data_IF_619872671070
#
_entry.id   IF_619872671070
#
_cell.length_a   1.000
_cell.length_b   1.000
_cell.length_c   1.000
_cell.angle_alpha   90.00
_cell.angle_beta   90.00
_cell.angle_gamma   90.00
#
_symmetry.space_group_name_H-M   'P 1'
#
loop_
_entity.id
_entity.type
_entity.pdbx_description
1 polymer ?
#
# COMPACT_ATOMS: atom_id res chain seq x y z
N UNK A 1 -27.31 13.72 -2.91
CA UNK A 1 -28.46 13.03 -3.57
C UNK A 1 -29.16 11.83 -3.91
N UNK A 2 -30.53 11.93 -3.90
CA UNK A 2 -30.72 10.40 -4.04
C UNK A 2 -30.72 9.63 -5.02
N UNK A 3 -30.25 8.37 -5.27
CA UNK A 3 -30.52 7.37 -6.68
C UNK A 3 -31.12 8.15 -7.61
N UNK A 4 -30.74 8.19 -8.91
CA UNK A 4 -31.92 8.62 -9.64
C UNK A 4 -31.83 9.90 -10.03
N UNK A 5 -31.45 11.09 -9.19
CA UNK A 5 -31.22 12.18 -9.18
C UNK A 5 -30.48 13.25 -10.50
N UNK A 6 -29.51 12.13 -11.07
CA UNK A 6 -28.67 12.79 -12.15
C UNK A 6 -27.29 13.08 -11.47
N UNK A 7 -26.77 12.29 -10.25
CA UNK A 7 -25.37 12.60 -10.10
C UNK A 7 -24.78 12.68 -10.79
N UNK A 8 -24.50 11.75 -11.79
CA UNK A 8 -23.50 12.15 -13.20
C UNK A 8 -23.78 13.18 -14.29
N UNK A 9 -24.46 13.61 -14.48
CA UNK A 9 -24.96 15.05 -15.00
C UNK A 9 -24.83 16.18 -13.99
N UNK A 10 -25.27 16.10 -12.86
CA UNK A 10 -25.11 17.23 -12.13
C UNK A 10 -23.25 17.51 -11.83
N UNK A 11 -22.28 16.42 -11.85
CA UNK A 11 -20.95 16.75 -11.66
C UNK A 11 -20.30 17.25 -12.68
N UNK A 12 -20.68 17.36 -14.44
CA UNK A 12 -20.50 17.86 -15.34
C UNK A 12 -20.33 19.45 -15.02
N UNK A 13 -21.30 20.55 -14.12
CA UNK A 13 -21.30 21.65 -13.82
C UNK A 13 -19.43 21.88 -13.26
N UNK A 14 -19.58 21.29 -11.93
CA UNK A 14 -18.46 21.64 -11.00
C UNK A 14 -17.07 21.26 -11.61
N UNK A 15 -17.63 19.95 -12.56
CA UNK A 15 -16.09 19.99 -13.29
C UNK A 15 -15.41 20.66 -14.04
N UNK A 16 -16.59 21.02 -15.06
CA UNK A 16 -16.24 21.70 -15.89
C UNK A 16 -15.61 23.40 -15.68
N UNK A 17 -16.23 24.11 -14.40
CA UNK A 17 -15.92 25.21 -13.94
C UNK A 17 -14.28 25.19 -13.03
N UNK A 18 -14.13 24.22 -12.70
CA UNK A 18 -12.60 23.80 -12.20
C UNK A 18 -11.51 23.27 -12.95
N UNK A 19 -12.08 22.52 -14.16
CA UNK A 19 -11.42 22.76 -15.40
C UNK A 19 -10.64 23.51 -16.07
N UNK A 20 -11.27 24.46 -15.78
CA UNK A 20 -11.11 26.01 -16.22
C UNK A 20 -9.37 26.56 -15.80
N UNK A 21 -9.42 26.08 -14.76
CA UNK A 21 -7.93 26.46 -14.08
C UNK A 21 -6.72 25.76 -14.76
N UNK A 22 -7.09 25.08 -15.49
CA UNK A 22 -5.63 23.93 -15.94
C UNK A 22 -4.87 23.09 -15.06
N UNK A 23 -5.22 23.42 -13.57
CA UNK A 23 -5.25 22.35 -12.66
C UNK A 23 -4.80 21.17 -12.46
N UNK A 24 -6.04 20.76 -13.76
CA UNK A 24 -6.91 19.02 -13.57
C UNK A 24 -7.81 18.92 -12.43
N UNK A 25 -8.91 18.32 -12.69
CA UNK A 25 -9.90 17.68 -12.26
C UNK A 25 -10.03 16.35 -11.89
N UNK A 26 -9.86 15.67 -10.96
CA UNK A 26 -9.84 14.30 -10.64
C UNK A 26 -11.15 13.47 -10.49
N UNK A 27 -11.92 12.67 -11.12
CA UNK A 27 -13.54 12.46 -10.84
C UNK A 27 -13.00 10.58 -10.82
N UNK A 28 -13.45 10.39 -9.48
CA UNK A 28 -13.01 9.42 -8.94
C UNK A 28 -14.25 8.06 -8.68
N UNK A 29 -14.44 7.17 -9.03
CA UNK A 29 -15.27 6.33 -9.01
C UNK A 29 -14.61 4.97 -8.22
N UNK A 30 -15.85 4.18 -8.01
CA UNK A 30 -15.69 2.49 -7.35
C UNK A 30 -14.56 1.94 -8.14
N UNK A 31 -14.73 1.57 -9.20
CA UNK A 31 -14.76 0.77 -10.15
C UNK A 31 -14.25 1.18 -11.94
N UNK A 32 -13.57 0.52 -12.39
CA UNK A 32 -12.85 0.72 -14.13
C UNK A 32 -14.54 0.45 -14.83
N UNK A 33 -15.39 0.06 -14.90
CA UNK A 33 -16.37 0.24 -15.94
C UNK A 33 -17.03 1.40 -15.50
N UNK A 34 -17.48 1.93 -13.92
CA UNK A 34 -17.83 3.56 -14.03
C UNK A 34 -17.16 4.69 -14.60
N UNK A 35 -15.55 4.65 -14.47
CA UNK A 35 -14.77 5.17 -14.91
C UNK A 35 -14.90 5.36 -16.54
N UNK A 36 -15.10 4.45 -17.25
CA UNK A 36 -14.55 4.93 -18.54
C UNK A 36 -16.05 4.92 -18.77
N UNK A 37 -17.46 4.21 -18.66
CA UNK A 37 -18.91 4.81 -19.25
C UNK A 37 -18.80 6.43 -18.62
N UNK A 38 -18.64 6.69 -17.47
CA UNK A 38 -18.84 8.24 -17.10
C UNK A 38 -17.98 8.73 -17.39
N UNK A 39 -16.30 8.56 -17.64
CA UNK A 39 -15.14 9.10 -18.85
C UNK A 39 -16.35 9.72 -20.46
N UNK A 40 -16.64 8.90 -20.59
CA UNK A 40 -17.04 8.55 -22.43
C UNK A 40 -18.32 9.79 -22.16
N UNK A 41 -19.17 9.47 -21.19
CA UNK A 41 -20.38 10.68 -21.03
C UNK A 41 -19.75 12.46 -21.18
N UNK A 42 -18.96 12.45 -20.43
CA UNK A 42 -17.99 13.61 -20.07
C UNK A 42 -17.58 14.04 -21.48
N UNK A 43 -17.03 13.07 -21.78
CA UNK A 43 -16.30 13.58 -23.04
C UNK A 43 -17.50 14.24 -24.00
N UNK A 44 -18.31 13.83 -24.42
CA UNK A 44 -19.28 14.03 -25.21
C UNK A 44 -20.08 15.64 -24.82
N UNK A 45 -19.80 15.93 -23.49
CA UNK A 45 -20.09 17.36 -23.31
C UNK A 45 -19.05 18.17 -23.29
N UNK A 46 -17.66 17.55 -22.91
CA UNK A 46 -16.67 18.52 -22.25
C UNK A 46 -15.72 18.89 -23.42
N UNK A 47 -15.47 17.94 -24.75
CA UNK A 47 -14.54 18.08 -25.60
C UNK A 47 -15.32 19.23 -26.70
N UNK A 48 -16.33 19.40 -26.92
CA UNK A 48 -17.28 20.39 -27.56
C UNK A 48 -16.99 21.82 -26.90
N UNK A 49 -16.67 21.76 -26.03
CA UNK A 49 -16.22 23.09 -24.73
C UNK A 49 -14.98 23.09 -24.96
N UNK A 50 -14.17 22.67 -25.90
CA UNK A 50 -12.69 22.71 -25.99
C UNK A 50 -11.92 22.03 -24.79
N UNK A 51 -12.00 21.12 -23.57
CA UNK A 51 -11.82 20.75 -22.63
C UNK A 51 -11.21 19.13 -23.36
N UNK A 52 -10.27 18.52 -22.47
CA UNK A 52 -9.96 17.22 -22.67
C UNK A 52 -10.44 16.46 -21.89
N UNK A 53 -10.75 15.30 -21.79
CA UNK A 53 -10.94 14.35 -20.66
C UNK A 53 -10.28 12.79 -20.70
N UNK A 54 -9.83 12.58 -19.49
CA UNK A 54 -9.31 11.16 -19.79
C UNK A 54 -9.48 10.18 -19.09
N UNK A 55 -9.41 9.17 -18.56
CA UNK A 55 -9.67 7.87 -18.04
C UNK A 55 -8.45 6.45 -17.90
N UNK A 56 -8.33 6.77 -16.80
CA UNK A 56 -7.00 5.57 -16.45
C UNK A 56 -7.27 4.67 -15.58
N UNK A 57 -6.70 3.37 -16.08
CA UNK A 57 -7.16 2.10 -15.46
C UNK A 57 -5.81 1.36 -15.08
N UNK A 58 -5.97 0.55 -14.14
CA UNK A 58 -4.99 0.00 -13.79
C UNK A 58 -3.58 -1.06 -15.20
N UNK A 59 -4.56 -1.38 -16.22
CA UNK A 59 -3.85 -1.99 -17.35
C UNK A 59 -3.05 -0.85 -18.19
N UNK A 60 -2.97 0.68 -18.34
CA UNK A 60 -2.75 1.39 -18.91
C UNK A 60 -1.11 1.24 -18.38
N UNK A 61 -0.21 1.57 -19.38
CA UNK A 61 0.97 1.76 -18.93
C UNK A 61 1.84 3.19 -18.49
N UNK A 62 2.60 3.45 -17.73
CA UNK A 62 3.05 4.71 -17.14
C UNK A 62 2.93 5.83 -18.69
N UNK A 63 3.32 5.61 -19.69
CA UNK A 63 3.12 6.88 -20.77
C UNK A 63 1.85 7.03 -21.10
N UNK A 64 0.30 6.39 -20.71
CA UNK A 64 -0.66 6.47 -21.32
C UNK A 64 -1.35 7.00 -19.71
N UNK A 65 -0.61 6.59 -18.50
CA UNK A 65 -1.63 7.52 -17.26
C UNK A 65 -0.93 8.96 -17.74
N UNK A 66 0.01 9.19 -17.94
CA UNK A 66 0.42 10.55 -18.07
C UNK A 66 -0.28 10.93 -19.12
N UNK A 67 -0.52 10.48 -20.33
CA UNK A 67 -1.60 11.14 -20.74
C UNK A 67 -3.22 11.44 -20.23
N UNK A 68 -3.23 10.61 -19.79
CA UNK A 68 -4.50 10.60 -19.52
C UNK A 68 -4.68 11.86 -17.78
N UNK A 69 -3.91 11.74 -17.16
CA UNK A 69 -3.34 12.88 -16.14
C UNK A 69 -3.52 13.95 -16.67
N UNK A 70 -2.57 14.55 -17.87
CA UNK A 70 -2.35 15.56 -18.85
C UNK A 70 -3.70 15.87 -19.04
N UNK A 71 -4.79 14.99 -19.30
CA UNK A 71 -5.71 16.03 -19.47
C UNK A 71 -7.06 16.79 -18.52
N UNK A 72 -7.10 17.50 -18.92
CA UNK A 72 -8.22 18.30 -17.98
C UNK A 72 -9.01 17.86 -17.06
N UNK A 73 -10.00 16.87 -17.41
CA UNK A 73 -10.34 16.53 -16.87
C UNK A 73 -10.07 14.70 -16.47
N UNK A 74 -9.43 14.37 -15.31
CA UNK A 74 -9.23 13.13 -15.40
C UNK A 74 -10.14 11.77 -14.94
N UNK A 75 -10.78 10.69 -15.45
CA UNK A 75 -11.80 9.60 -14.53
C UNK A 75 -10.52 8.76 -13.80
N UNK A 76 -10.69 7.93 -12.46
CA UNK A 76 -9.85 7.10 -12.18
C UNK A 76 -10.74 6.26 -11.05
N UNK A 77 -10.38 5.13 -10.61
CA UNK A 77 -10.76 4.77 -9.23
C UNK A 77 -9.71 4.83 -8.03
N UNK A 78 -10.46 5.08 -6.88
CA UNK A 78 -9.54 5.46 -5.52
C UNK A 78 -8.48 4.89 -5.84
N UNK A 79 -8.71 3.45 -5.98
CA UNK A 79 -6.95 2.32 -5.94
C UNK A 79 -6.25 3.26 -7.00
N UNK A 80 -6.66 3.58 -8.17
CA UNK A 80 -5.59 3.48 -9.20
C UNK A 80 -4.97 5.13 -8.56
N UNK A 81 -5.55 6.12 -8.36
CA UNK A 81 -4.79 7.40 -7.80
C UNK A 81 -4.01 7.07 -6.60
N UNK A 82 -4.20 6.33 -6.04
CA UNK A 82 -3.45 5.94 -4.53
C UNK A 82 -2.15 5.34 -5.30
N UNK A 83 -2.35 4.06 -5.72
CA UNK A 83 -1.04 3.23 -6.16
C UNK A 83 -0.84 4.21 -7.30
N UNK A 84 -0.58 4.94 -8.25
CA UNK A 84 0.03 5.72 -9.00
C UNK A 84 0.29 7.00 -8.04
N UNK A 85 -0.07 7.66 -6.96
CA UNK A 85 0.57 8.59 -6.09
C UNK A 85 1.67 7.62 -5.35
N UNK A 86 1.40 6.51 -4.83
CA UNK A 86 2.55 5.57 -4.38
C UNK A 86 3.51 4.93 -5.26
N UNK A 87 3.57 5.47 -6.61
CA UNK A 87 4.66 5.05 -7.39
C UNK A 87 5.42 6.49 -7.75
N UNK A 88 4.31 7.37 -8.24
CA UNK A 88 5.40 8.59 -8.28
C UNK A 88 6.19 9.15 -7.21
N UNK A 89 5.95 9.06 -5.90
CA UNK A 89 6.75 9.09 -4.72
C UNK A 89 8.01 8.08 -4.50
N UNK A 90 7.93 6.96 -5.53
CA UNK A 90 9.20 5.81 -5.46
C UNK A 90 10.01 6.39 -6.76
N UNK A 91 9.42 7.01 -7.59
CA UNK A 91 10.21 7.23 -8.78
C UNK A 91 11.51 8.18 -8.68
N UNK A 92 12.49 8.09 -8.95
CA UNK A 92 14.16 8.44 -8.75
C UNK A 92 14.44 9.30 -9.92
N UNK A 93 13.47 9.80 -10.98
CA UNK A 93 13.44 10.62 -12.01
C UNK A 93 12.12 11.45 -12.17
N UNK A 94 12.02 12.47 -12.80
CA UNK A 94 10.99 13.66 -12.51
C UNK A 94 9.93 12.81 -13.52
N UNK A 95 10.75 12.36 -14.85
CA UNK A 95 10.25 12.16 -16.01
C UNK A 95 9.43 10.64 -15.97
N UNK A 96 9.88 9.97 -14.92
CA UNK A 96 8.95 8.57 -14.07
C UNK A 96 7.72 8.42 -13.97
N UNK A 97 7.23 9.97 -13.23
CA UNK A 97 6.00 10.25 -13.09
C UNK A 97 4.92 10.18 -13.81
N UNK A 98 4.09 9.74 -13.62
CA UNK A 98 2.07 9.91 -14.48
C UNK A 98 1.47 11.15 -13.55
N UNK A 99 1.62 11.42 -12.38
CA UNK A 99 0.27 12.56 -12.13
C UNK A 99 1.04 14.09 -11.50
N UNK A 100 -0.12 14.83 -11.97
CA UNK A 100 0.08 16.21 -12.22
C UNK A 100 0.24 16.90 -10.96
N UNK A 101 -0.21 16.35 -10.43
CA UNK A 101 -1.36 17.03 -8.66
C UNK A 101 -2.29 16.93 -8.00
N UNK A 102 -2.40 16.96 -7.09
CA UNK A 102 -3.46 16.99 -6.93
C UNK A 102 -4.16 18.18 -5.97
N UNK A 103 -4.94 18.43 -7.15
CA UNK A 103 -5.51 19.65 -7.25
C UNK A 103 -6.76 19.73 -6.48
N UNK A 104 -8.22 18.94 -7.34
CA UNK A 104 -9.53 18.92 -6.99
C UNK A 104 -9.66 17.45 -7.24
N UNK A 105 -10.37 16.71 -6.37
CA UNK A 105 -10.60 15.48 -6.59
C UNK A 105 -12.56 15.45 -6.05
N UNK A 106 -13.39 14.82 -7.31
CA UNK A 106 -14.74 14.96 -6.59
C UNK A 106 -15.10 13.30 -6.65
N UNK A 107 -15.26 12.66 -5.47
CA UNK A 107 -15.77 11.27 -5.57
C UNK A 107 -16.86 11.17 -5.62
N UNK A 108 -17.24 10.21 -6.42
CA UNK A 108 -18.61 9.55 -6.80
C UNK A 108 -18.97 8.32 -5.73
N UNK A 109 -20.17 8.33 -5.32
CA UNK A 109 -20.51 7.29 -3.97
C UNK A 109 -19.38 7.24 -2.90
N UNK A 110 -19.39 9.03 -2.20
CA UNK A 110 -18.31 9.24 -1.46
C UNK A 110 -18.66 8.49 -0.17
N UNK A 111 -19.48 7.97 0.48
CA UNK A 111 -19.62 7.60 1.58
C UNK A 111 -18.87 5.61 1.17
N UNK A 112 -19.22 5.22 0.26
CA UNK A 112 -18.51 3.85 0.00
C UNK A 112 -16.62 3.92 -0.02
N UNK A 113 -16.30 5.06 -0.97
CA UNK A 113 -14.76 5.79 -1.09
C UNK A 113 -13.82 6.38 0.25
N UNK A 114 -14.45 6.69 0.70
CA UNK A 114 -14.27 7.95 2.18
C UNK A 114 -14.55 7.34 3.46
N UNK A 115 -15.46 6.17 3.50
CA UNK A 115 -15.51 5.49 4.78
C UNK A 115 -15.04 3.90 4.46
N UNK A 116 -16.05 3.33 3.76
CA UNK A 116 -16.04 1.93 3.81
C UNK A 116 -14.73 1.35 3.87
N UNK A 117 -14.12 1.90 2.39
CA UNK A 117 -13.42 1.70 1.85
C UNK A 117 -11.83 2.26 2.51
N UNK A 118 -11.99 2.71 3.27
CA UNK A 118 -10.95 4.11 3.93
C UNK A 118 -10.29 2.77 5.25
N UNK A 119 -10.46 2.07 5.42
CA UNK A 119 -10.30 0.72 6.12
C UNK A 119 -8.89 -0.20 6.03
N UNK A 120 -8.88 -0.05 5.15
CA UNK A 120 -7.67 -0.36 4.67
C UNK A 120 -6.97 0.01 3.62
N UNK A 121 -5.17 0.56 3.84
CA UNK A 121 -4.32 1.24 3.56
C UNK A 121 -4.19 0.63 2.16
N UNK A 122 -3.96 1.30 1.35
CA UNK A 122 -2.93 0.91 0.05
C UNK A 122 -1.70 0.91 0.39
N UNK A 123 -1.54 -0.35 -0.14
CA UNK A 123 0.03 -1.11 -0.02
C UNK A 123 0.98 -1.58 -0.96
N UNK A 124 1.84 -0.79 -1.81
CA UNK A 124 2.70 -1.92 -2.78
C UNK A 124 3.97 -2.78 -1.89
N UNK A 125 3.72 -3.33 -1.99
CA UNK A 125 4.58 -4.76 -1.37
C UNK A 125 5.50 -5.07 -2.37
N UNK A 126 7.09 -4.70 -2.13
CA UNK A 126 7.45 -5.13 -2.91
C UNK A 126 8.61 -6.17 -2.36
N UNK A 127 8.87 -7.17 -2.82
CA UNK A 127 10.50 -7.60 -2.65
C UNK A 127 10.90 -7.96 -4.48
N UNK A 128 12.45 -7.54 -4.12
CA UNK A 128 13.22 -7.98 -5.13
C UNK A 128 12.61 -9.73 -4.90
N UNK A 129 12.83 -10.59 -5.95
CA UNK A 129 13.16 -12.05 -6.14
C UNK A 129 14.39 -12.23 -5.58
N UNK A 130 14.07 -12.11 -3.87
CA UNK A 130 15.14 -12.14 -3.04
C UNK A 130 15.96 -13.34 -3.29
N UNK A 131 17.36 -13.66 -3.41
CA UNK A 131 18.06 -15.24 -3.69
C UNK A 131 18.08 -15.39 -2.77
N UNK A 132 17.03 -16.19 -1.97
CA UNK A 132 17.31 -17.03 -1.31
C UNK A 132 18.36 -17.99 -0.82
N UNK A 133 19.02 -18.03 -1.68
CA UNK A 133 20.32 -18.83 -2.11
C UNK A 133 21.25 -17.60 -0.80
N UNK A 134 21.44 -16.27 -1.43
CA UNK A 134 22.26 -15.77 -0.47
C UNK A 134 22.33 -15.41 0.76
N UNK A 135 20.57 -15.81 1.47
CA UNK A 135 20.59 -16.08 3.04
C UNK A 135 21.44 -17.84 3.46
N UNK A 136 21.16 -18.84 2.37
CA UNK A 136 22.24 -19.84 2.90
C UNK A 136 23.55 -19.68 2.84
N UNK A 137 23.82 -18.81 1.45
CA UNK A 137 25.52 -18.76 1.68
C UNK A 137 26.21 -17.95 2.77
N UNK A 138 25.41 -16.99 3.15
CA UNK A 138 25.87 -16.16 4.63
C UNK A 138 25.93 -17.16 5.56
N UNK A 139 25.05 -17.53 5.87
CA UNK A 139 24.37 -18.87 6.97
C UNK A 139 25.99 -19.88 6.97
N UNK A 140 26.52 -20.52 5.88
CA UNK A 140 27.43 -21.36 5.30
C UNK A 140 28.49 -20.43 5.70
N UNK A 141 28.56 -19.40 5.57
CA UNK A 141 30.17 -18.62 5.59
C UNK A 141 29.63 -18.47 7.42
N UNK A 142 29.15 -17.68 8.07
CA UNK A 142 29.22 -17.92 9.73
C UNK A 142 29.47 -18.91 10.70
N UNK A 143 28.52 -20.27 9.80
CA UNK A 143 28.72 -21.44 10.76
C UNK A 143 30.70 -22.17 10.28
N UNK A 144 31.11 -21.20 9.40
CA UNK A 144 32.72 -21.99 8.91
C UNK A 144 33.48 -20.72 9.80
N UNK A 145 33.08 -19.82 10.72
CA UNK A 145 33.70 -18.43 11.08
C UNK A 145 34.23 -19.46 12.74
N UNK A 146 35.57 -18.90 13.37
CA UNK A 146 35.76 -19.27 14.65
C UNK A 146 35.79 -18.37 15.43
N UNK A 147 35.78 -18.43 16.72
CA UNK A 147 35.41 -17.35 17.78
C UNK A 147 36.28 -15.88 17.34
N UNK A 148 37.57 -16.16 16.34
CA UNK A 148 38.46 -14.80 16.46
C UNK A 148 37.81 -13.90 14.81
N UNK A 149 36.91 -14.76 14.16
CA UNK A 149 36.07 -14.10 13.39
C UNK A 149 34.74 -13.04 14.06
N UNK A 150 34.68 -12.93 15.05
CA UNK A 150 33.56 -12.38 15.71
C UNK A 150 33.63 -12.12 17.08
N UNK A 151 32.94 -10.48 17.50
CA UNK A 151 33.26 -10.55 18.95
C UNK A 151 31.82 -10.44 19.70
N UNK A 152 31.59 -10.79 20.52
CA UNK A 152 29.95 -10.99 21.44
C UNK A 152 30.41 -10.39 22.90
N UNK A 153 29.53 -9.21 22.77
CA UNK A 153 29.59 -8.73 23.96
C UNK A 153 28.46 -9.30 24.97
N UNK A 154 29.25 -9.48 26.01
CA UNK A 154 28.39 -10.25 27.24
C UNK A 154 26.91 -10.09 27.79
N UNK A 155 27.56 -8.15 28.11
CA UNK A 155 26.58 -7.83 28.60
C UNK A 155 25.44 -7.09 27.88
N UNK A 156 25.26 -7.20 26.77
CA UNK A 156 24.24 -6.68 25.22
C UNK A 156 24.06 -7.65 24.43
N UNK A 157 24.82 -9.05 24.84
CA UNK A 157 24.23 -10.16 23.54
C UNK A 157 24.86 -9.34 22.24
N UNK A 158 25.48 -8.04 22.17
CA UNK A 158 25.21 -8.14 20.52
C UNK A 158 26.51 -8.65 19.85
N UNK A 159 26.18 -8.85 18.82
CA UNK A 159 27.76 -9.81 18.03
C UNK A 159 27.87 -9.02 16.73
N UNK A 160 29.13 -9.35 16.79
CA UNK A 160 29.62 -8.22 15.71
C UNK A 160 30.97 -8.95 14.90
N UNK A 161 31.54 -8.65 13.52
CA UNK A 161 32.89 -8.94 12.73
C UNK A 161 33.81 -8.34 13.54
N UNK A 162 34.92 -9.06 14.04
CA UNK A 162 36.41 -8.64 13.72
C UNK A 162 36.68 -8.01 12.70
N UNK A 163 37.59 -7.01 12.42
CA UNK A 163 38.56 -6.93 10.94
C UNK A 163 39.19 -8.35 10.63
N UNK A 164 39.02 -9.69 11.51
CA UNK A 164 39.60 -10.63 10.62
C UNK A 164 38.56 -11.27 9.67
N UNK A 165 37.51 -11.30 10.87
CA UNK A 165 36.09 -12.11 10.54
C UNK A 165 35.93 -11.38 8.83
N UNK A 166 35.78 -10.06 9.05
CA UNK A 166 35.27 -8.85 7.65
C UNK A 166 36.21 -9.51 6.66
N UNK A 167 37.74 -9.86 6.73
CA UNK A 167 38.27 -10.61 5.60
C UNK A 167 38.15 -11.90 5.41
N UNK A 168 37.68 -12.47 6.04
CA UNK A 168 37.03 -13.84 5.67
C UNK A 168 35.74 -14.35 5.41
N UNK A 169 35.06 -13.08 5.67
CA UNK A 169 33.73 -13.08 4.94
C UNK A 169 33.65 -12.88 2.86
N UNK A 170 34.81 -11.69 3.26
CA UNK A 170 34.87 -11.31 1.94
C UNK A 170 35.55 -12.10 1.01
N UNK A 171 36.72 -13.21 1.08
CA UNK A 171 37.47 -14.48 0.89
C UNK A 171 36.31 -15.21 0.21
N UNK A 172 35.32 -15.93 1.19
CA UNK A 172 34.65 -16.55 1.48
C UNK A 172 33.10 -16.41 0.33
N UNK A 173 32.60 -14.92 0.58
CA UNK A 173 31.35 -14.58 -0.40
C UNK A 173 32.19 -14.10 -1.21
N UNK A 174 33.00 -14.41 -1.88
CA UNK A 174 33.95 -13.43 -2.63
C UNK A 174 33.39 -12.04 -3.45
N UNK A 175 33.81 -11.38 -2.26
CA UNK A 175 33.63 -10.21 -2.54
C UNK A 175 34.73 -9.15 -2.26
N UNK A 176 34.85 -8.09 -3.13
CA UNK A 176 36.42 -7.40 -2.92
C UNK A 176 36.12 -6.42 -1.38
N UNK A 177 34.78 -5.38 -1.51
CA UNK A 177 34.93 -4.59 0.03
C UNK A 177 33.82 -4.74 0.39
N UNK A 178 33.30 -5.56 1.60
CA UNK A 178 32.23 -5.76 2.15
C UNK A 178 31.45 -4.69 2.64
N UNK A 179 31.90 -2.94 2.33
CA UNK A 179 31.57 -2.20 3.10
C UNK A 179 31.24 -1.01 1.92
N UNK A 180 30.98 -1.72 0.91
CA UNK A 180 30.73 -0.64 -0.60
C UNK A 180 28.83 -0.34 -0.38
N UNK A 181 29.01 0.77 -1.30
CA UNK A 181 27.14 0.92 -1.00
C UNK A 181 26.72 -0.11 -1.91
N UNK A 182 27.07 -0.60 -2.77
CA UNK A 182 26.43 -1.82 -3.35
C UNK A 182 25.89 -3.15 -2.70
N UNK A 183 26.74 -3.24 -1.54
CA UNK A 183 26.34 -4.38 -0.44
C UNK A 183 26.28 -4.42 1.01
N UNK A 184 25.45 -2.77 1.28
CA UNK A 184 24.42 -2.67 2.37
C UNK A 184 23.36 -4.04 2.59
N UNK A 185 23.22 -4.69 1.51
CA UNK A 185 22.10 -5.98 1.87
C UNK A 185 22.96 -7.24 2.48
N UNK A 186 23.80 -7.70 2.20
CA UNK A 186 24.78 -7.96 2.01
C UNK A 186 24.82 -8.14 3.61
N UNK A 187 25.69 -7.24 3.75
CA UNK A 187 26.08 -6.57 5.38
C UNK A 187 24.81 -6.87 6.19
N UNK A 188 23.88 -6.59 6.13
CA UNK A 188 22.53 -6.71 7.09
C UNK A 188 22.22 -8.45 7.21
N UNK A 189 22.63 -9.01 5.85
CA UNK A 189 22.30 -10.73 6.13
C UNK A 189 23.35 -11.13 6.99
N UNK A 190 24.65 -10.34 7.38
CA UNK A 190 25.42 -11.21 7.76
C UNK A 190 25.48 -11.09 9.12
N UNK A 191 24.72 -9.77 9.51
CA UNK A 191 24.83 -9.55 11.13
C UNK A 191 23.66 -9.99 11.49
N UNK A 192 22.21 -10.46 10.86
CA UNK A 192 21.28 -11.07 11.34
C UNK A 192 21.67 -12.54 11.14
N UNK A 193 22.89 -13.12 10.58
CA UNK A 193 22.83 -14.50 10.49
C UNK A 193 23.92 -14.68 11.33
N UNK A 194 24.81 -13.79 12.07
CA UNK A 194 26.02 -13.76 12.88
C UNK A 194 24.72 -13.86 14.01
N UNK A 195 23.72 -13.09 14.55
CA UNK A 195 22.86 -13.13 15.62
C UNK A 195 21.83 -14.09 15.42
N UNK A 196 21.51 -14.89 14.80
CA UNK A 196 20.88 -16.31 14.59
C UNK A 196 21.66 -17.26 14.93
N UNK A 197 22.60 -17.42 14.68
CA UNK A 197 23.55 -18.84 14.76
C UNK A 197 24.63 -18.10 16.43
N UNK A 198 24.36 -17.55 16.66
CA UNK A 198 26.14 -17.02 17.67
C UNK A 198 24.38 -16.84 18.92
N UNK A 199 23.55 -15.82 18.62
CA UNK A 199 23.08 -15.27 20.09
C UNK A 199 21.31 -16.03 20.33
N UNK A 200 20.94 -16.35 19.16
CA UNK A 200 19.70 -17.46 19.21
C UNK A 200 19.67 -18.40 19.17
N UNK A 201 19.05 -19.27 19.86
CA UNK A 201 18.82 -20.71 20.25
C UNK A 201 17.70 -21.18 20.02
N UNK A 202 17.24 -22.26 19.61
CA UNK A 202 15.92 -23.30 19.44
C UNK A 202 15.39 -23.48 20.87
N UNK A 203 14.45 -23.30 21.61
CA UNK A 203 13.77 -23.25 22.76
C UNK A 203 14.47 -22.42 23.71
N UNK A 204 14.85 -21.32 23.42
CA UNK A 204 14.76 -20.40 23.97
C UNK A 204 13.91 -18.74 23.17
N UNK A 205 14.85 -18.04 22.17
CA UNK A 205 14.15 -17.27 21.75
C UNK A 205 12.85 -17.75 20.74
N UNK A 206 13.42 -18.59 20.09
CA UNK A 206 11.96 -19.38 19.31
C UNK A 206 11.93 -20.58 19.25
N UNK A 207 10.67 -21.37 18.63
CA UNK A 207 11.15 -23.02 18.60
C UNK A 207 10.63 -23.42 16.68
N UNK A 208 11.42 -24.46 16.69
CA UNK A 208 11.02 -24.91 15.18
C UNK A 208 9.94 -25.78 15.58
N UNK A 209 8.68 -25.89 14.85
CA UNK A 209 7.90 -26.95 14.23
C UNK A 209 7.29 -27.03 13.20
N UNK A 210 6.92 -27.93 12.62
CA UNK A 210 6.17 -28.18 11.36
C UNK A 210 7.25 -27.42 10.56
N UNK A 211 8.49 -27.27 10.18
CA UNK A 211 8.87 -26.69 9.39
C UNK A 211 9.10 -24.78 9.51
N UNK A 212 8.12 -24.84 10.29
CA UNK A 212 8.41 -23.12 10.65
C UNK A 212 8.88 -22.90 11.98
N UNK A 213 9.45 -21.50 12.19
CA UNK A 213 9.68 -20.79 13.08
C UNK A 213 8.23 -20.24 13.84
N UNK A 214 8.56 -20.09 15.12
CA UNK A 214 7.77 -19.49 15.91
C UNK A 214 8.95 -18.72 16.90
N UNK A 215 8.28 -17.16 17.53
CA UNK A 215 8.91 -16.83 18.45
C UNK A 215 8.16 -17.05 19.65
N UNK A 216 9.15 -17.04 20.64
CA UNK A 216 9.05 -17.37 22.19
C UNK A 216 9.09 -16.18 23.12
N UNK A 217 7.98 -15.84 23.65
CA UNK A 217 8.02 -14.89 24.80
C UNK A 217 8.74 -15.16 25.94
N UNK A 218 10.26 -14.56 26.07
CA UNK A 218 10.99 -14.42 27.23
C UNK A 218 10.23 -14.65 28.57
N UNK A 219 9.36 -13.67 29.07
CA UNK A 219 8.81 -13.81 30.04
C UNK A 219 7.84 -15.11 30.73
N UNK A 220 7.32 -15.36 29.57
CA UNK A 220 5.92 -16.25 29.83
C UNK A 220 6.51 -17.51 29.02
N UNK A 221 7.26 -18.23 28.31
CA UNK A 221 7.77 -18.85 27.38
C UNK A 221 6.80 -19.24 26.21
N UNK A 222 5.67 -18.18 26.32
CA UNK A 222 4.08 -18.70 25.10
C UNK A 222 4.59 -18.65 23.72
N UNK A 223 4.13 -19.39 23.09
CA UNK A 223 4.56 -19.24 20.96
C UNK A 223 3.59 -18.11 21.12
N UNK A 224 3.80 -16.94 20.26
CA UNK A 224 3.81 -15.93 19.86
C UNK A 224 3.31 -16.07 17.80
N UNK A 225 2.21 -16.91 17.95
CA UNK A 225 1.72 -17.12 16.78
C UNK A 225 1.14 -16.04 16.39
N UNK A 226 1.97 -15.84 14.46
CA UNK A 226 1.64 -15.01 13.72
C UNK A 226 2.31 -13.40 13.39
N UNK A 227 3.24 -14.05 14.89
CA UNK A 227 4.87 -13.01 14.73
C UNK A 227 6.00 -13.65 13.63
N UNK A 228 6.31 -12.70 13.39
CA UNK A 228 8.10 -13.43 12.70
C UNK A 228 8.89 -12.21 13.14
N UNK A 229 10.57 -12.41 13.01
CA UNK A 229 11.07 -11.04 13.30
C UNK A 229 11.41 -10.27 12.03
N UNK A 230 11.51 -9.38 12.08
CA UNK A 230 11.47 -8.22 11.03
C UNK A 230 13.06 -8.31 10.43
N UNK A 231 12.85 -7.29 9.12
CA UNK A 231 13.99 -7.01 8.54
C UNK A 231 15.15 -8.33 8.25
N UNK A 232 14.84 -9.67 7.60
CA UNK A 232 15.22 -10.58 7.80
C UNK A 232 16.06 -11.29 8.77
N UNK A 233 15.70 -11.47 9.56
CA UNK A 233 16.30 -12.14 10.81
C UNK A 233 15.91 -13.30 10.86
N UNK A 234 14.34 -13.15 10.59
CA UNK A 234 13.36 -14.70 10.46
C UNK A 234 13.77 -15.76 9.14
N UNK A 235 14.20 -14.94 8.32
CA UNK A 235 15.09 -15.52 7.00
C UNK A 235 15.95 -16.37 7.71
N UNK A 236 16.87 -15.48 8.62
CA UNK A 236 18.45 -16.03 8.86
C UNK A 236 18.35 -17.08 10.07
N UNK A 237 17.14 -17.05 10.66
CA UNK A 237 16.85 -18.44 11.62
C UNK A 237 16.42 -19.43 10.37
N UNK A 238 15.41 -19.23 9.55
CA UNK A 238 15.42 -20.50 8.73
C UNK A 238 16.28 -20.88 7.87
N UNK A 239 17.29 -20.27 7.38
CA UNK A 239 18.36 -21.02 7.23
C UNK A 239 19.24 -21.34 8.05
N UNK A 240 19.64 -21.24 8.82
CA UNK A 240 20.39 -21.58 10.49
C UNK A 240 19.60 -22.91 10.46
N UNK A 241 18.59 -23.18 10.95
CA UNK A 241 17.46 -24.27 10.90
C UNK A 241 17.53 -25.45 9.58
N UNK A 242 17.91 -24.49 8.40
CA UNK A 242 17.81 -25.49 7.23
C UNK A 242 16.23 -26.03 6.87
N UNK A 243 15.78 -24.80 7.16
CA UNK A 243 14.07 -24.85 6.81
C UNK A 243 13.97 -24.14 5.58
N UNK A 244 12.45 -24.28 4.69
CA UNK A 244 12.28 -23.61 4.14
C UNK A 244 12.24 -22.02 4.63
N UNK A 245 12.90 -20.92 3.57
CA UNK A 245 12.72 -19.78 3.68
C UNK A 245 12.14 -18.92 2.91
N UNK A 246 11.43 -18.30 3.81
CA UNK A 246 9.80 -17.26 3.21
C UNK A 246 10.36 -16.29 2.53
N UNK A 247 10.32 -16.03 1.14
CA UNK A 247 10.55 -14.73 0.57
C UNK A 247 9.98 -13.39 1.86
N UNK A 248 10.99 -12.48 1.70
CA UNK A 248 10.25 -11.27 2.44
C UNK A 248 9.72 -10.17 1.83
N UNK A 249 8.12 -10.33 2.19
CA UNK A 249 7.14 -9.38 1.97
C UNK A 249 7.68 -7.91 2.89
N UNK A 250 8.24 -7.51 2.07
CA UNK A 250 8.32 -5.61 2.63
C UNK A 250 7.08 -4.88 1.91
N UNK A 251 6.81 -4.20 2.72
CA UNK A 251 6.04 -2.81 2.42
C UNK A 251 7.04 -2.03 2.47
N UNK A 252 7.16 -1.38 0.83
CA UNK A 252 7.92 -0.65 0.03
C UNK A 252 7.35 1.36 0.16
N UNK A 253 6.03 0.96 -0.11
CA UNK A 253 4.62 2.24 0.06
C UNK A 253 3.54 1.82 0.68
N UNK A 254 3.14 3.22 1.86
CA UNK A 254 1.76 2.71 2.06
C UNK A 254 1.20 4.55 2.22
N UNK A 255 -0.05 4.32 2.17
CA UNK A 255 -0.82 5.07 2.20
C UNK A 255 -2.15 5.01 2.31
N UNK A 256 -3.10 5.45 3.55
CA UNK A 256 -4.70 5.48 3.70
C UNK A 256 -5.34 6.42 3.05
N UNK A 257 -6.54 5.83 2.26
CA UNK A 257 -7.28 6.41 1.84
C UNK A 257 -7.81 8.24 2.50
N UNK A 258 -7.83 7.97 3.65
CA UNK A 258 -7.57 9.50 4.35
C UNK A 258 -7.03 10.12 4.23
N UNK A 259 -5.48 9.53 4.28
CA UNK A 259 -4.69 10.47 4.42
C UNK A 259 -4.22 10.89 2.60
N UNK A 260 -4.77 10.13 1.85
CA UNK A 260 -4.55 10.34 0.63
C UNK A 260 -4.97 11.95 0.14
N UNK A 261 -6.75 11.37 0.14
CA UNK A 261 -7.71 12.30 0.22
C UNK A 261 -7.58 13.88 0.58
N UNK A 262 -7.23 13.80 1.98
CA UNK A 262 -6.75 15.17 2.50
C UNK A 262 -5.50 16.02 1.75
N UNK A 263 -4.64 14.95 0.84
CA UNK A 263 -3.67 16.22 -0.26
C UNK A 263 -4.18 16.77 -0.96
N UNK A 264 -5.26 16.51 -1.13
CA UNK A 264 -6.04 17.30 -2.41
C UNK A 264 -6.50 18.91 -1.74
N UNK A 265 -6.11 20.15 -2.75
CA UNK A 265 -6.62 21.92 -2.33
C UNK A 265 -7.44 21.52 -2.26
N UNK A 266 -8.43 20.56 -2.73
CA UNK A 266 -10.32 20.66 -2.70
C UNK A 266 -10.53 19.86 -2.64
N UNK A 267 -11.93 18.99 -2.25
CA UNK A 267 -12.44 17.65 -2.02
C UNK A 267 -13.79 18.05 -2.22
N UNK A 268 -14.57 17.06 -2.46
CA UNK A 268 -16.00 16.88 -3.16
C UNK A 268 -16.86 15.64 -2.86
N UNK A 269 -17.59 15.58 -2.45
CA UNK A 269 -18.13 13.79 -2.67
C UNK A 269 -19.34 13.76 -3.41
N UNK A 270 -20.05 12.71 -3.56
CA UNK A 270 -21.65 13.00 -3.65
C UNK A 270 -22.17 11.49 -3.73
N UNK A 271 -23.40 11.49 -2.97
CA UNK A 271 -23.58 10.43 -2.47
C UNK A 271 -25.01 10.05 -2.25
N UNK A 272 -25.69 9.24 -2.21
CA UNK A 272 -27.23 8.97 -2.07
C UNK A 272 -27.33 8.73 -0.68
N UNK A 273 -26.49 8.37 0.21
CA UNK A 273 -26.19 7.74 1.89
C UNK A 273 -25.69 8.91 2.98
N UNK A 274 -24.69 10.03 2.34
CA UNK A 274 -23.70 10.27 3.33
C UNK A 274 -24.46 11.19 4.37
N UNK A 275 -25.45 11.52 4.52
CA UNK A 275 -25.98 12.13 5.44
C UNK A 275 -26.07 11.64 6.92
N UNK A 276 -26.25 10.36 7.22
CA UNK A 276 -25.92 9.50 8.78
C UNK A 276 -24.58 9.36 8.82
N UNK A 277 -22.99 9.74 7.92
CA UNK A 277 -21.61 9.59 8.12
C UNK A 277 -21.46 10.95 8.18
N UNK A 278 -21.80 12.11 8.27
CA UNK A 278 -22.12 13.64 8.32
C UNK A 278 -20.89 13.95 9.28
N UNK A 279 -20.82 13.94 10.37
CA UNK A 279 -20.03 14.09 11.36
C UNK A 279 -18.38 13.54 10.99
N UNK A 280 -18.39 12.11 10.61
CA UNK A 280 -17.09 11.35 10.19
C UNK A 280 -16.43 12.63 8.85
N UNK A 281 -17.37 12.56 7.84
CA UNK A 281 -16.65 13.85 6.56
C UNK A 281 -16.18 14.81 7.27
N UNK A 282 -16.88 15.78 8.10
CA UNK A 282 -16.70 16.79 8.76
C UNK A 282 -14.84 16.52 9.66
N UNK A 283 -15.14 15.60 10.47
CA UNK A 283 -13.68 15.26 11.25
C UNK A 283 -12.84 14.72 10.54
N UNK A 284 -13.09 14.26 9.76
CA UNK A 284 -12.26 13.20 8.83
C UNK A 284 -11.47 13.99 7.92
N UNK A 285 -11.91 14.60 6.81
CA UNK A 285 -12.26 15.42 5.57
C UNK A 285 -12.56 16.53 5.67
N UNK A 286 -12.85 17.39 6.60
CA UNK A 286 -13.21 18.80 6.29
C UNK A 286 -14.33 18.75 5.59
N UNK A 287 -15.29 17.97 5.10
CA UNK A 287 -16.33 17.59 4.63
C UNK A 287 -17.81 18.21 5.19
N UNK A 288 -18.74 19.23 4.27
CA UNK A 288 -19.86 19.28 5.01
C UNK A 288 -20.55 18.47 4.26
N UNK A 289 -21.88 17.66 4.81
CA UNK A 289 -22.67 17.23 4.01
C UNK A 289 -24.04 17.85 4.10
N UNK A 290 -24.71 18.16 2.48
CA UNK A 290 -25.67 18.84 2.38
C UNK A 290 -26.76 17.89 1.53
N UNK A 291 -28.06 18.09 2.17
CA UNK A 291 -28.94 17.24 1.70
C UNK A 291 -29.59 17.90 0.81
N UNK A 292 -29.59 17.13 -0.75
CA UNK A 292 -30.09 18.16 -1.98
C UNK A 292 -31.56 17.42 -1.95
N UNK A 293 -33.02 18.34 -1.87
CA UNK A 293 -34.01 17.68 -1.92
C UNK A 293 -34.33 17.43 -3.55
N UNK A 294 -35.34 16.11 -3.52
CA UNK A 294 -35.10 15.35 -4.82
C UNK A 294 -36.06 15.99 -5.91
N UNK A 295 -35.82 16.16 -7.15
CA UNK A 295 -36.69 16.61 -8.02
C UNK A 295 -38.36 16.00 -8.11
N UNK A 296 -38.26 15.36 -7.35
CA UNK A 296 -40.05 14.94 -7.48
C UNK A 296 -40.09 14.65 -5.98
N UNK A 297 -41.55 14.59 -5.28
CA UNK A 297 -41.74 14.07 -4.27
C UNK A 297 -41.52 12.31 -4.24
N UNK A 298 -40.94 11.90 -3.40
CA UNK A 298 -40.31 10.37 -2.90
C UNK A 298 -41.73 9.63 -2.64
N UNK A 299 -42.01 8.85 -3.44
CA UNK A 299 -43.50 7.69 -2.62
C UNK A 299 -43.19 6.55 -2.87
N UNK A 300 -42.24 5.76 -2.84
CA UNK A 300 -41.32 4.57 -2.59
C UNK A 300 -42.07 3.86 -1.36
N UNK A 301 -42.63 2.99 -1.38
CA UNK A 301 -43.01 2.66 0.10
C UNK A 301 -42.37 1.10 0.11
N UNK A 302 -41.26 1.75 1.36
CA UNK A 302 -40.16 1.15 2.23
C UNK A 302 -40.86 -0.02 2.61
N UNK A 303 -40.64 -1.44 2.72
CA UNK A 303 -41.77 -1.95 3.99
C UNK A 303 -40.54 -2.84 4.63
N UNK A 304 -41.07 -2.79 6.41
CA UNK A 304 -40.44 -3.40 7.13
C UNK A 304 -39.91 -4.50 6.70
N UNK A 305 -38.75 -4.98 7.24
CA UNK A 305 -37.97 -5.94 6.89
C UNK A 305 -39.08 -7.49 7.54
N UNK A 306 -38.36 -8.54 7.22
CA UNK A 306 -39.17 -9.65 6.92
C UNK A 306 -38.20 -10.78 7.90
N UNK A 307 -38.34 -11.31 9.35
CA UNK A 307 -37.39 -11.85 9.95
C UNK A 307 -37.75 -13.40 9.57
N UNK A 308 -36.64 -14.62 9.26
CA UNK A 308 -36.68 -15.48 9.18
C UNK A 308 -35.72 -16.35 10.31
N UNK A 309 -36.33 -17.51 10.50
CA UNK A 309 -35.73 -18.61 11.36
C UNK A 309 -34.16 -18.77 10.94
N UNK A 310 -34.35 -19.29 9.89
CA UNK A 310 -33.48 -19.34 8.95
C UNK A 310 -33.44 -19.34 7.26
N UNK A 311 -32.02 -19.44 6.76
CA UNK A 311 -31.93 -19.48 5.27
C UNK A 311 -33.10 -19.72 3.99
N UNK A 312 -33.37 -21.08 4.58
CA UNK A 312 -34.35 -22.00 3.83
C UNK A 312 -35.53 -21.39 4.18
N UNK A 313 -36.24 -20.49 5.40
CA UNK A 313 -37.12 -19.90 4.95
C UNK A 313 -37.28 -18.68 4.96
N UNK A 314 -35.52 -17.85 4.71
CA UNK A 314 -35.84 -16.69 3.93
C UNK A 314 -36.24 -16.94 2.52
#
# INVERSE_FOLDING_TARGET
>A
MGTGEGKTLTLLFPIYLNALTEQGVHVISVNEYLVERDAQFCRAVMEPLGLTVGATIAAHPPFIKRAMYACDVTYATHSEVGFDYLRDNMATRQEEKVQRGLTYAIVDEGDSVLIDEARTPLIISGGQSYDTSTYTSVDACIKAMTGDHYFIDRETRAVSLTPEGVIFAQDFLKLNNLYDIGHSEIILRINNALIANITFMNGVEYIVREGKVYLVDHSTGRIMEGRSYSNGLNQAIQAKENIEIEPENSTIATITYQSLFRLYKKLAAVSGTALTEGEEFLKIYNIVVVKVPPNRPLIRHDLIDKLFANKKAK
#
